data_IF_132594849451
#
_entry.id   IF_132594849451
#
_cell.length_a   1.000
_cell.length_b   1.000
_cell.length_c   1.000
_cell.angle_alpha   90.00
_cell.angle_beta   90.00
_cell.angle_gamma   90.00
#
_symmetry.space_group_name_H-M   'P 1'
#
loop_
_entity.id
_entity.type
_entity.pdbx_description
1 polymer ?
#
# COMPACT_ATOMS: atom_id res chain seq x y z
N UNK A 1 1.74 0.44 -14.73
CA UNK A 1 2.35 0.22 -13.39
C UNK A 1 1.86 -1.52 -13.65
N UNK A 2 0.36 -2.16 -13.21
CA UNK A 2 -0.27 -3.61 -13.36
C UNK A 2 0.66 -4.17 -14.32
N UNK A 3 0.66 -4.07 -16.17
CA UNK A 3 1.58 -4.79 -16.65
C UNK A 3 3.15 -4.81 -16.70
N UNK A 4 3.61 -3.44 -15.80
CA UNK A 4 5.05 -4.09 -15.28
C UNK A 4 5.05 -5.18 -13.71
N UNK A 5 4.32 -4.99 -12.80
CA UNK A 5 4.80 -5.58 -11.90
C UNK A 5 4.14 -6.95 -11.47
N UNK A 6 2.60 -7.01 -12.57
CA UNK A 6 1.56 -8.33 -12.07
C UNK A 6 2.47 -9.65 -13.05
N UNK A 7 3.37 -9.37 -14.06
CA UNK A 7 3.54 -10.81 -14.61
C UNK A 7 4.35 -11.98 -13.36
N UNK A 8 5.36 -11.00 -12.54
CA UNK A 8 6.28 -11.72 -11.83
C UNK A 8 5.19 -12.28 -10.79
N UNK A 9 4.55 -11.42 -10.24
CA UNK A 9 3.36 -12.04 -9.23
C UNK A 9 2.77 -13.27 -9.17
N UNK A 10 2.22 -12.64 -10.33
CA UNK A 10 1.39 -13.93 -11.18
C UNK A 10 2.30 -15.44 -11.00
N UNK A 11 3.25 -15.22 -11.71
CA UNK A 11 4.04 -16.28 -12.29
C UNK A 11 4.72 -17.28 -10.56
N UNK A 12 4.81 -16.35 -10.18
CA UNK A 12 5.45 -16.84 -8.74
C UNK A 12 4.53 -17.67 -7.74
N UNK A 13 3.14 -17.30 -7.87
CA UNK A 13 2.00 -17.94 -7.10
C UNK A 13 1.83 -19.16 -8.35
N UNK A 14 1.68 -19.27 -9.48
CA UNK A 14 0.46 -19.88 -10.44
C UNK A 14 1.05 -21.49 -10.20
N UNK A 15 1.96 -22.23 -9.74
CA UNK A 15 2.38 -23.45 -9.40
C UNK A 15 1.35 -24.08 -8.07
N UNK A 16 1.86 -22.84 -6.85
CA UNK A 16 0.72 -23.32 -5.65
C UNK A 16 -0.89 -22.84 -6.20
N UNK A 17 -1.29 -21.78 -6.73
CA UNK A 17 -2.33 -21.91 -6.91
C UNK A 17 -3.38 -23.11 -7.92
N UNK A 18 -2.21 -23.63 -8.66
CA UNK A 18 -2.78 -25.07 -9.47
C UNK A 18 -2.39 -26.06 -8.62
N UNK A 19 -1.65 -26.54 -7.77
CA UNK A 19 -1.76 -27.41 -6.96
C UNK A 19 -2.78 -27.67 -5.72
N UNK A 20 -2.61 -26.07 -4.76
CA UNK A 20 -3.44 -26.23 -4.03
C UNK A 20 -5.20 -26.11 -4.14
N UNK A 21 -5.29 -25.40 -4.79
CA UNK A 21 -6.23 -24.62 -5.20
C UNK A 21 -7.44 -25.11 -6.64
N UNK A 22 -6.53 -25.52 -7.58
CA UNK A 22 -6.96 -26.49 -8.51
C UNK A 22 -7.47 -24.75 -9.72
N UNK A 23 -6.72 -23.45 -9.61
CA UNK A 23 -6.92 -22.57 -10.62
C UNK A 23 -5.50 -22.78 -11.56
N UNK A 24 -5.60 -23.86 -12.52
CA UNK A 24 -5.22 -23.95 -13.88
C UNK A 24 -5.82 -22.58 -15.22
N UNK A 25 -5.17 -22.76 -15.84
CA UNK A 25 -5.11 -22.09 -17.04
C UNK A 25 -7.12 -21.82 -17.95
N UNK A 26 -7.46 -23.42 -17.52
CA UNK A 26 -8.89 -23.36 -18.17
C UNK A 26 -10.61 -22.80 -16.96
N UNK A 27 -9.55 -23.02 -15.65
CA UNK A 27 -10.40 -22.37 -14.58
C UNK A 27 -10.30 -21.20 -14.54
N UNK A 28 -9.30 -20.46 -14.75
CA UNK A 28 -9.20 -18.74 -14.82
C UNK A 28 -9.75 -17.80 -16.09
N UNK A 29 -9.92 -19.13 -17.23
CA UNK A 29 -10.49 -18.60 -18.45
C UNK A 29 -11.74 -18.57 -18.75
N UNK A 30 -12.66 -19.43 -17.79
CA UNK A 30 -13.94 -19.85 -17.84
C UNK A 30 -14.54 -18.83 -16.57
N UNK A 31 -13.57 -18.57 -15.07
CA UNK A 31 -14.35 -17.82 -14.46
C UNK A 31 -14.07 -15.78 -14.99
N UNK A 32 -13.32 -16.07 -15.78
CA UNK A 32 -12.78 -14.61 -16.43
C UNK A 32 -14.53 -14.32 -17.08
N UNK A 33 -15.03 -15.63 -17.91
CA UNK A 33 -16.03 -15.20 -18.95
C UNK A 33 -17.48 -14.66 -17.72
N UNK A 34 -17.05 -15.86 -16.92
CA UNK A 34 -18.57 -15.83 -16.25
C UNK A 34 -18.53 -14.03 -14.73
N UNK A 35 -17.00 -13.89 -15.06
CA UNK A 35 -16.64 -12.59 -14.02
C UNK A 35 -17.67 -10.83 -15.23
N UNK A 36 -17.09 -11.17 -16.56
CA UNK A 36 -17.48 -10.61 -17.29
C UNK A 36 -19.12 -10.22 -17.57
N UNK A 37 -19.23 -11.27 -17.67
CA UNK A 37 -20.80 -11.95 -18.18
C UNK A 37 -22.00 -11.00 -16.70
N UNK A 38 -21.03 -11.20 -15.56
CA UNK A 38 -21.99 -11.13 -14.28
C UNK A 38 -22.00 -9.60 -14.63
N UNK A 39 -20.49 -8.69 -14.42
CA UNK A 39 -20.49 -7.29 -14.30
C UNK A 39 -20.04 -6.04 -15.73
N UNK A 40 -20.44 -6.66 -16.41
CA UNK A 40 -20.67 -5.46 -17.85
C UNK A 40 -22.31 -4.99 -17.40
N UNK A 41 -21.78 -3.82 -18.38
CA UNK A 41 -22.87 -2.36 -18.44
C UNK A 41 -22.84 -1.87 -16.89
N UNK A 42 -21.53 -1.82 -16.61
CA UNK A 42 -21.57 -0.57 -15.46
C UNK A 42 -22.07 -1.66 -13.96
N UNK A 43 -22.18 -3.12 -13.86
CA UNK A 43 -22.96 -3.65 -12.91
C UNK A 43 -22.02 -3.96 -11.73
N UNK A 44 -21.85 -4.10 -10.17
CA UNK A 44 -21.23 -4.29 -9.29
C UNK A 44 -21.79 -5.55 -8.13
N UNK A 45 -20.69 -6.24 -8.09
CA UNK A 45 -21.08 -7.24 -7.24
C UNK A 45 -20.35 -7.43 -6.01
N UNK A 46 -21.05 -7.54 -4.59
CA UNK A 46 -20.65 -7.86 -3.32
C UNK A 46 -19.48 -8.96 -3.72
N UNK A 47 -18.88 -9.46 -3.04
CA UNK A 47 -17.82 -10.60 -2.84
C UNK A 47 -18.96 -12.10 -2.67
N UNK A 48 -19.74 -11.85 -1.71
CA UNK A 48 -20.73 -12.94 -1.64
C UNK A 48 -21.26 -13.53 -2.51
N UNK A 49 -22.01 -12.57 -3.50
CA UNK A 49 -22.92 -12.42 -4.84
C UNK A 49 -22.18 -13.02 -5.82
N UNK A 50 -20.57 -12.24 -6.33
CA UNK A 50 -19.43 -12.85 -7.20
C UNK A 50 -19.69 -14.24 -7.12
N UNK A 51 -19.21 -14.74 -5.46
CA UNK A 51 -18.94 -16.35 -5.31
C UNK A 51 -20.12 -16.98 -5.96
N UNK A 52 -21.29 -16.20 -5.04
CA UNK A 52 -22.40 -17.39 -5.61
C UNK A 52 -22.66 -17.49 -7.10
N UNK A 53 -22.38 -16.46 -7.93
CA UNK A 53 -22.31 -16.42 -9.42
C UNK A 53 -21.18 -17.32 -9.91
N UNK A 54 -19.98 -17.58 -9.44
CA UNK A 54 -18.86 -18.20 -9.99
C UNK A 54 -19.73 -19.97 -9.71
N UNK A 55 -19.93 -20.09 -8.33
CA UNK A 55 -20.59 -21.21 -8.04
C UNK A 55 -21.53 -21.96 -8.25
N UNK A 56 -22.82 -21.40 -9.10
CA UNK A 56 -23.73 -21.37 -9.68
C UNK A 56 -23.29 -21.92 -11.38
N UNK A 57 -22.29 -21.28 -11.87
CA UNK A 57 -21.80 -21.71 -12.71
C UNK A 57 -20.54 -23.08 -12.38
N UNK A 58 -20.76 -23.67 -11.85
CA UNK A 58 -19.32 -24.82 -11.73
C UNK A 58 -18.11 -23.98 -11.00
N UNK A 59 -17.73 -23.57 -10.39
CA UNK A 59 -16.49 -22.78 -10.30
C UNK A 59 -16.73 -22.31 -8.85
N UNK A 60 -16.05 -23.42 -8.22
CA UNK A 60 -16.02 -23.76 -6.71
C UNK A 60 -15.25 -22.35 -6.30
N UNK A 61 -15.65 -21.67 -5.21
CA UNK A 61 -15.00 -20.77 -4.36
C UNK A 61 -14.80 -21.28 -3.11
N UNK A 62 -15.07 -22.40 -2.29
CA UNK A 62 -14.88 -22.77 -1.07
C UNK A 62 -13.02 -22.89 -0.86
N UNK A 63 -13.11 -23.29 0.18
CA UNK A 63 -11.77 -23.47 1.10
C UNK A 63 -10.65 -22.11 0.50
N UNK A 64 -11.05 -21.08 0.48
CA UNK A 64 -10.70 -19.99 -0.15
C UNK A 64 -9.88 -19.81 -1.19
N UNK A 65 -10.34 -20.52 -2.11
CA UNK A 65 -10.38 -20.62 -3.92
C UNK A 65 -10.74 -19.41 -4.53
N UNK A 66 -12.04 -18.53 -3.66
CA UNK A 66 -13.08 -17.52 -4.19
C UNK A 66 -11.39 -16.49 -4.10
N UNK A 67 -10.86 -16.46 -3.05
CA UNK A 67 -10.04 -15.67 -2.47
C UNK A 67 -9.18 -15.32 -3.20
N UNK A 68 -8.31 -16.36 -3.56
CA UNK A 68 -7.53 -16.92 -4.97
C UNK A 68 -7.25 -16.04 -6.36
N UNK A 69 -8.99 -16.63 -6.73
CA UNK A 69 -9.36 -16.64 -7.80
C UNK A 69 -9.98 -14.97 -7.95
N UNK A 70 -9.98 -14.06 -7.09
CA UNK A 70 -10.66 -12.55 -7.36
C UNK A 70 -9.00 -11.77 -7.14
N UNK A 71 -8.01 -12.22 -6.43
CA UNK A 71 -6.87 -11.46 -6.36
C UNK A 71 -5.84 -11.71 -8.14
N UNK A 72 -6.29 -13.32 -8.35
CA UNK A 72 -5.91 -13.78 -10.19
C UNK A 72 -6.35 -12.70 -11.19
N UNK A 73 -7.24 -12.35 -11.02
CA UNK A 73 -8.90 -11.50 -11.87
C UNK A 73 -8.31 -10.27 -11.34
N UNK A 74 -7.95 -9.98 -10.76
CA UNK A 74 -7.81 -8.48 -10.10
C UNK A 74 -6.22 -8.07 -10.32
N UNK A 75 -4.93 -8.80 -10.44
CA UNK A 75 -3.86 -9.20 -11.10
C UNK A 75 -3.70 -8.91 -12.44
N UNK A 76 -4.86 -9.63 -12.84
CA UNK A 76 -4.75 -9.78 -14.88
C UNK A 76 -5.52 -8.17 -15.31
N UNK A 77 -5.93 -7.57 -14.42
CA UNK A 77 -6.30 -6.29 -14.78
C UNK A 77 -8.11 -6.30 -14.76
N UNK A 78 -9.09 -7.53 -14.65
CA UNK A 78 -9.87 -7.27 -14.48
C UNK A 78 -10.85 -6.65 -14.32
N UNK A 79 -10.88 -6.85 -13.06
CA UNK A 79 -11.87 -6.52 -11.92
C UNK A 79 -10.79 -5.29 -11.08
N UNK A 80 -11.52 -4.52 -10.30
CA UNK A 80 -10.99 -3.90 -9.02
C UNK A 80 -12.24 -3.26 -8.03
N UNK A 81 -12.02 -2.98 -7.23
CA UNK A 81 -12.81 -2.63 -6.01
C UNK A 81 -13.80 -1.62 -6.84
N UNK A 82 -15.28 -1.90 -5.99
CA UNK A 82 -16.04 -0.88 -6.90
C UNK A 82 -16.87 -0.14 -5.62
N UNK A 83 -18.27 0.22 -5.60
CA UNK A 83 -18.52 1.16 -4.94
C UNK A 83 -18.98 0.38 -3.97
N UNK A 84 -18.71 0.91 -2.28
CA UNK A 84 -19.49 0.05 -1.10
C UNK A 84 -20.72 -0.05 -1.27
N UNK A 85 -21.22 -1.41 -0.92
CA UNK A 85 -22.80 -1.58 -0.78
C UNK A 85 -22.95 -1.82 0.82
N UNK A 86 -23.49 -0.75 1.42
CA UNK A 86 -23.37 -0.78 3.07
C UNK A 86 -21.74 -0.76 3.48
N UNK A 87 -21.34 -1.83 4.11
CA UNK A 87 -19.97 -2.25 4.98
C UNK A 87 -19.33 -3.13 3.95
N UNK A 88 -19.81 -3.56 2.55
CA UNK A 88 -19.22 -4.59 1.91
C UNK A 88 -18.34 -3.65 0.60
N UNK A 89 -18.09 -4.68 0.70
CA UNK A 89 -16.57 -3.80 -0.62
C UNK A 89 -17.66 -4.69 -2.03
N UNK A 90 -17.22 -3.89 -2.92
CA UNK A 90 -17.88 -4.77 -4.29
C UNK A 90 -17.00 -4.73 -5.63
N UNK A 91 -17.50 -5.37 -6.32
CA UNK A 91 -16.21 -5.78 -7.57
C UNK A 91 -16.91 -4.81 -8.58
N UNK A 92 -16.09 -4.79 -9.61
CA UNK A 92 -16.44 -3.93 -10.77
C UNK A 92 -15.17 -4.34 -12.00
N UNK A 93 -15.82 -4.55 -13.32
CA UNK A 93 -15.08 -3.99 -14.73
C UNK A 93 -14.19 -3.10 -14.31
N UNK A 94 -12.88 -3.00 -14.20
CA UNK A 94 -12.20 -2.07 -14.16
C UNK A 94 -11.80 -1.45 -15.89
N UNK A 95 -11.94 -1.79 -16.33
CA UNK A 95 -12.27 -1.28 -18.19
C UNK A 95 -13.31 -0.30 -18.49
N UNK A 96 -14.66 -0.81 -17.48
CA UNK A 96 -15.89 0.36 -17.64
C UNK A 96 -15.83 1.46 -16.36
N UNK A 97 -15.19 1.32 -15.55
CA UNK A 97 -14.83 2.48 -14.10
C UNK A 97 -13.71 3.03 -14.10
N UNK A 98 -12.53 2.94 -15.22
CA UNK A 98 -11.14 3.55 -14.76
C UNK A 98 -10.70 3.90 -16.17
N UNK A 99 -11.10 5.17 -16.44
CA UNK A 99 -10.34 5.65 -17.76
C UNK A 99 -8.94 4.65 -18.02
N UNK A 100 -8.89 4.69 -19.38
CA UNK A 100 -7.81 3.98 -20.05
C UNK A 100 -6.54 4.52 -19.59
N UNK A 101 -5.29 4.12 -19.23
CA UNK A 101 -4.37 4.72 -18.34
C UNK A 101 -3.62 4.81 -19.78
N UNK A 102 -1.81 6.13 -19.61
CA UNK A 102 -0.98 6.00 -20.68
C UNK A 102 -0.64 4.15 -20.71
N UNK A 103 -0.85 3.97 -21.83
CA UNK A 103 0.34 2.63 -21.96
C UNK A 103 1.85 2.86 -22.15
N UNK A 104 2.60 1.89 -21.63
CA UNK A 104 4.53 2.31 -21.54
C UNK A 104 4.63 1.38 -21.69
N UNK A 105 6.06 1.06 -22.37
CA UNK A 105 6.60 0.16 -22.54
C UNK A 105 7.44 0.06 -21.32
N UNK A 106 7.92 -1.41 -21.36
CA UNK A 106 8.51 -1.91 -19.84
C UNK A 106 9.48 -0.88 -19.40
N UNK A 107 10.37 -0.45 -20.47
CA UNK A 107 11.40 0.93 -19.42
C UNK A 107 11.27 1.41 -19.59
N UNK A 108 10.03 2.30 -19.91
CA UNK A 108 9.47 3.31 -19.51
C UNK A 108 8.74 3.65 -18.36
N UNK A 109 8.02 2.28 -17.96
CA UNK A 109 7.39 1.80 -16.60
C UNK A 109 8.66 1.53 -15.74
N UNK A 110 9.26 1.23 -15.89
CA UNK A 110 10.41 1.36 -14.56
C UNK A 110 11.25 1.95 -14.22
N UNK A 111 11.55 3.19 -15.57
CA UNK A 111 11.92 4.41 -15.64
C UNK A 111 10.84 5.73 -14.59
N UNK A 112 9.11 5.47 -14.70
CA UNK A 112 8.17 5.94 -14.10
C UNK A 112 8.31 5.59 -12.54
N UNK A 113 8.63 4.17 -12.61
CA UNK A 113 8.40 3.73 -11.18
C UNK A 113 9.40 4.21 -10.36
N UNK A 114 10.88 4.06 -10.92
CA UNK A 114 11.87 4.79 -10.08
C UNK A 114 11.87 5.97 -9.40
N UNK A 115 11.01 7.01 -10.87
CA UNK A 115 11.27 8.27 -10.47
C UNK A 115 10.27 8.68 -9.81
N UNK A 116 8.87 7.99 -9.60
CA UNK A 116 7.67 8.00 -8.51
C UNK A 116 8.18 7.81 -7.37
N UNK A 117 8.90 6.48 -6.98
CA UNK A 117 9.88 6.44 -6.04
C UNK A 117 10.62 7.26 -5.31
N UNK A 118 11.65 7.46 -5.82
CA UNK A 118 12.56 8.07 -5.34
C UNK A 118 12.06 9.82 -4.96
N UNK A 119 11.33 10.45 -5.73
CA UNK A 119 10.71 11.54 -5.84
C UNK A 119 9.65 11.63 -4.38
N UNK A 120 8.83 10.94 -3.72
CA UNK A 120 8.06 10.44 -2.93
C UNK A 120 8.61 10.08 -1.44
N UNK A 121 10.13 8.77 -1.79
CA UNK A 121 10.65 8.22 -0.46
C UNK A 121 12.11 8.60 -0.50
N UNK A 122 12.95 9.82 -1.71
CA UNK A 122 14.15 9.84 -1.01
C UNK A 122 14.30 10.73 -0.16
N UNK A 123 15.37 11.08 0.28
CA UNK A 123 16.95 10.29 -0.25
C UNK A 123 16.56 8.51 0.18
N UNK A 124 16.67 7.93 -0.75
CA UNK A 124 16.72 6.17 -0.60
C UNK A 124 17.61 5.75 -1.53
N UNK A 125 18.96 4.75 -1.38
CA UNK A 125 19.37 3.84 -2.12
C UNK A 125 18.78 3.01 -2.83
N UNK A 126 19.29 2.88 -3.88
CA UNK A 126 18.58 1.34 -5.02
C UNK A 126 18.35 0.42 -4.29
N UNK A 127 18.60 -0.27 -3.50
CA UNK A 127 18.19 -1.80 -2.95
C UNK A 127 17.45 -1.18 -1.69
N UNK A 128 17.03 0.02 -1.38
CA UNK A 128 15.63 0.03 -0.52
C UNK A 128 14.55 0.15 -1.78
N UNK A 129 14.46 1.06 -2.96
CA UNK A 129 14.16 0.79 -4.09
C UNK A 129 13.66 -0.58 -4.67
N UNK A 130 15.04 -1.67 -4.71
CA UNK A 130 14.34 -2.63 -5.16
C UNK A 130 13.87 -3.64 -4.68
N UNK A 131 13.74 -3.62 -3.24
CA UNK A 131 13.04 -4.39 -1.94
C UNK A 131 11.74 -4.05 -1.89
N UNK A 132 11.42 -2.41 -2.05
CA UNK A 132 10.59 -2.09 -1.91
C UNK A 132 9.31 -2.55 -3.06
N UNK A 133 9.72 -2.86 -4.16
CA UNK A 133 9.16 -2.35 -5.66
C UNK A 133 9.23 -3.89 -5.59
N UNK A 134 10.48 -5.13 -4.99
CA UNK A 134 10.45 -6.67 -5.64
C UNK A 134 10.50 -6.66 -6.93
N UNK A 135 11.43 -6.08 -7.37
CA UNK A 135 12.47 -5.78 -8.76
C UNK A 135 13.51 -6.60 -8.80
N UNK A 136 13.56 -7.53 -9.69
CA UNK A 136 14.98 -7.81 -9.92
C UNK A 136 16.30 -6.29 -9.80
N UNK A 137 17.29 -6.59 -8.81
CA UNK A 137 18.19 -5.31 -8.83
C UNK A 137 18.52 -4.89 -10.26
N UNK A 138 19.00 -5.73 -11.23
CA UNK A 138 19.53 -5.38 -12.30
C UNK A 138 17.95 -4.47 -13.15
N UNK A 139 16.78 -4.69 -12.96
CA UNK A 139 15.87 -3.80 -13.73
C UNK A 139 15.69 -2.75 -13.01
N UNK A 140 15.69 -2.47 -11.58
CA UNK A 140 15.46 -1.29 -10.60
C UNK A 140 16.67 -0.41 -11.23
N UNK A 141 18.13 -0.99 -11.19
CA UNK A 141 19.09 -0.27 -11.92
C UNK A 141 18.93 0.51 -12.84
N UNK A 142 18.18 -0.24 -13.79
CA UNK A 142 17.70 0.17 -15.48
C UNK A 142 16.85 1.30 -15.22
N UNK A 143 15.76 1.27 -14.44
CA UNK A 143 14.96 2.17 -14.15
C UNK A 143 15.48 3.50 -13.33
N UNK A 144 16.53 3.23 -12.33
CA UNK A 144 16.64 4.44 -12.09
C UNK A 144 17.64 5.32 -12.58
N UNK A 145 18.63 4.51 -13.94
CA UNK A 145 19.66 4.85 -14.85
C UNK A 145 18.70 6.16 -15.82
N UNK A 146 17.88 5.45 -16.18
CA UNK A 146 16.61 6.22 -17.09
C UNK A 146 16.17 7.05 -16.35
N UNK A 147 15.80 7.32 -14.70
CA UNK A 147 15.14 8.06 -14.30
C UNK A 147 16.33 9.33 -13.94
N UNK A 148 17.32 9.32 -13.83
CA UNK A 148 17.80 9.75 -12.81
C UNK A 148 18.74 11.37 -13.18
N UNK A 149 18.33 11.40 -14.59
CA UNK A 149 18.38 13.33 -14.99
C UNK A 149 17.07 13.83 -14.45
N UNK A 150 16.28 13.22 -13.85
CA UNK A 150 15.20 14.23 -13.36
C UNK A 150 15.05 13.79 -11.62
N UNK A 151 16.70 13.36 -11.14
CA UNK A 151 16.67 12.99 -9.69
C UNK A 151 18.09 13.94 -9.38
N UNK A 152 17.91 14.76 -7.87
CA UNK A 152 19.38 14.47 -7.70
C UNK A 152 19.95 13.12 -6.52
N UNK A 153 21.24 13.07 -7.05
CA UNK A 153 22.04 12.19 -5.55
C UNK A 153 23.03 12.67 -4.97
N UNK A 154 23.43 12.46 -3.81
CA UNK A 154 24.18 12.57 -3.26
C UNK A 154 24.79 11.13 -2.18
N UNK A 155 25.98 11.14 -2.13
CA UNK A 155 26.60 10.63 -1.16
C UNK A 155 26.89 10.43 0.48
N UNK A 156 26.66 9.59 1.14
CA UNK A 156 26.93 9.85 2.48
C UNK A 156 26.88 7.97 3.08
N UNK A 157 27.92 8.47 3.89
CA UNK A 157 28.62 6.87 4.38
C UNK A 157 29.18 5.94 3.51
N UNK A 158 30.10 6.22 2.19
CA UNK A 158 30.06 5.39 1.40
C UNK A 158 28.84 5.10 0.17
N UNK A 159 27.63 5.15 0.60
CA UNK A 159 26.34 5.10 -0.14
C UNK A 159 25.46 5.74 -0.54
N UNK A 160 25.45 6.01 -2.17
CA UNK A 160 24.30 7.27 -2.89
C UNK A 160 23.03 6.78 -2.79
N UNK A 161 22.56 8.10 -2.04
CA UNK A 161 21.43 8.38 -2.00
C UNK A 161 20.49 8.96 -2.94
N UNK A 162 19.24 9.06 -3.44
CA UNK A 162 18.81 9.75 -4.68
C UNK A 162 17.12 10.37 -4.41
N UNK A 163 16.64 11.71 -4.41
CA UNK A 163 15.88 11.84 -4.41
C UNK A 163 15.55 13.17 -5.46
N UNK A 164 14.44 13.75 -4.86
CA UNK A 164 13.57 15.06 -6.06
C UNK A 164 14.50 16.09 -5.77
N UNK A 165 14.78 16.39 -7.12
CA UNK A 165 15.65 18.07 -6.70
C UNK A 165 15.09 19.27 -5.97
N UNK A 166 13.65 19.35 -5.53
CA UNK A 166 13.07 20.16 -5.13
C UNK A 166 12.78 19.53 -3.68
N UNK A 167 13.55 20.17 -2.47
CA UNK A 167 13.10 19.36 -0.85
C UNK A 167 12.16 20.75 -0.72
N UNK A 168 11.06 20.25 0.29
CA UNK A 168 10.06 20.66 0.68
C UNK A 168 10.83 21.34 2.27
N UNK A 169 10.99 22.54 2.66
CA UNK A 169 11.24 23.39 3.96
C UNK A 169 11.11 22.19 5.12
N UNK A 170 11.75 21.72 6.01
CA UNK A 170 11.90 20.90 6.80
C UNK A 170 11.70 21.94 7.97
N UNK A 171 11.55 22.92 7.98
CA UNK A 171 11.92 23.96 9.31
C UNK A 171 10.48 23.82 10.20
N UNK A 172 9.63 23.38 9.87
CA UNK A 172 8.51 22.68 11.07
C UNK A 172 8.10 21.84 11.90
N UNK A 173 8.85 22.21 13.25
CA UNK A 173 8.57 21.11 14.27
C UNK A 173 6.99 20.54 13.92
N UNK A 174 6.78 19.44 13.23
CA UNK A 174 5.26 19.07 13.49
C UNK A 174 5.44 17.28 13.74
N UNK A 175 3.94 16.86 14.13
CA UNK A 175 3.37 15.25 14.18
C UNK A 175 2.78 14.62 13.65
N UNK A 176 2.78 13.37 13.08
CA UNK A 176 1.80 13.00 12.15
C UNK A 176 1.18 11.86 13.09
N UNK A 177 -0.05 11.66 13.04
CA UNK A 177 -0.82 10.46 13.80
C UNK A 177 -0.79 9.52 12.14
N UNK A 178 -0.03 8.21 12.11
CA UNK A 178 0.21 7.59 11.16
C UNK A 178 -0.65 6.12 11.30
N UNK A 179 -1.57 5.45 9.94
CA UNK A 179 -1.80 4.06 10.09
C UNK A 179 -1.19 3.33 10.67
N UNK A 180 -1.55 1.60 10.79
CA UNK A 180 -1.15 1.08 10.06
C UNK A 180 -0.17 1.05 8.50
N UNK A 181 0.64 0.32 8.54
CA UNK A 181 0.79 -0.08 6.96
C UNK A 181 1.27 1.56 6.01
N UNK A 182 1.19 2.33 6.87
CA UNK A 182 1.41 3.82 6.47
C UNK A 182 3.43 3.79 5.35
N UNK A 183 2.87 4.39 4.30
CA UNK A 183 4.22 4.08 3.48
C UNK A 183 5.50 4.85 4.40
N UNK A 184 5.47 5.72 4.80
CA UNK A 184 6.36 6.37 5.59
C UNK A 184 6.83 4.90 6.57
N UNK A 185 6.54 4.02 7.06
CA UNK A 185 6.96 2.72 7.82
C UNK A 185 7.29 1.68 7.00
N UNK A 186 6.33 1.38 5.81
CA UNK A 186 6.74 0.51 4.98
C UNK A 186 7.80 0.53 4.17
N UNK A 187 7.95 1.59 3.50
CA UNK A 187 9.12 1.63 2.36
C UNK A 187 10.42 1.40 2.08
N UNK A 188 11.25 1.32 3.32
CA UNK A 188 12.19 0.29 3.91
C UNK A 188 12.28 -0.51 4.37
N UNK A 189 13.06 -1.40 3.95
CA UNK A 189 13.79 -2.37 5.00
C UNK A 189 14.34 -2.17 6.43
N UNK A 190 15.42 -1.29 5.67
CA UNK A 190 15.67 -0.32 7.04
C UNK A 190 15.29 0.48 7.66
N UNK A 191 14.90 0.50 9.13
CA UNK A 191 14.24 2.12 9.43
C UNK A 191 15.00 2.32 10.62
N UNK A 192 16.11 2.35 10.55
CA UNK A 192 17.20 3.14 11.80
C UNK A 192 16.92 4.54 11.55
N UNK A 193 16.78 5.18 10.54
CA UNK A 193 17.05 6.26 10.22
C UNK A 193 15.69 7.61 11.12
N UNK A 194 14.25 6.38 11.16
CA UNK A 194 12.74 6.63 11.81
C UNK A 194 12.64 6.12 12.86
N UNK A 195 13.10 4.90 13.33
CA UNK A 195 12.97 4.14 14.08
C UNK A 195 13.77 3.49 14.66
N UNK A 196 14.17 3.90 16.06
CA UNK A 196 15.44 3.63 17.25
C UNK A 196 15.50 1.95 17.36
N UNK A 197 16.22 1.18 17.36
CA UNK A 197 16.03 -0.50 17.41
C UNK A 197 15.69 -0.75 18.42
N UNK A 198 16.16 -0.36 19.65
CA UNK A 198 15.11 -0.37 21.07
C UNK A 198 13.85 -0.70 20.93
N UNK A 199 12.81 0.06 19.95
CA UNK A 199 11.53 0.35 20.08
C UNK A 199 11.19 -0.49 18.64
N UNK A 200 11.42 -1.19 18.06
CA UNK A 200 11.28 -2.08 16.71
C UNK A 200 10.11 -2.92 17.04
N UNK A 201 10.42 -3.96 18.07
CA UNK A 201 9.14 -4.46 19.14
C UNK A 201 7.77 -4.36 18.78
N UNK A 202 8.10 -2.77 19.66
CA UNK A 202 7.27 -2.03 19.98
C UNK A 202 6.07 -1.69 18.68
N UNK A 203 6.60 -1.18 17.48
CA UNK A 203 5.56 -0.97 15.76
C UNK A 203 5.47 -2.13 15.36
N UNK A 204 6.61 -3.49 15.52
CA UNK A 204 6.03 -4.30 14.55
C UNK A 204 5.80 -5.73 16.06
N UNK A 205 3.96 -5.44 16.29
CA UNK A 205 3.55 -6.28 16.93
C UNK A 205 3.55 -7.60 16.85
N UNK A 206 2.81 -8.46 17.22
CA UNK A 206 2.52 -9.88 17.02
C UNK A 206 2.08 -10.16 15.62
N UNK A 207 2.17 -10.21 14.50
CA UNK A 207 2.18 -10.00 13.00
C UNK A 207 1.39 -9.20 12.51
N UNK A 208 1.42 -7.76 13.09
CA UNK A 208 0.89 -6.67 12.22
C UNK A 208 1.52 -5.02 13.04
N UNK A 209 1.82 -4.81 11.99
CA UNK A 209 2.42 -3.13 12.04
C UNK A 209 1.53 -2.19 13.04
N UNK A 210 1.95 -1.46 13.86
CA UNK A 210 1.04 -0.84 14.58
C UNK A 210 1.31 0.85 14.31
N UNK A 211 -0.06 1.71 14.13
CA UNK A 211 0.02 2.93 13.95
C UNK A 211 0.73 3.63 14.77
N UNK A 212 1.41 4.46 14.03
CA UNK A 212 3.02 5.16 14.69
C UNK A 212 2.18 6.49 15.04
N UNK A 213 3.13 7.40 15.90
CA UNK A 213 3.40 8.77 16.44
C UNK A 213 4.44 8.66 15.86
N UNK A 214 4.69 10.07 14.43
CA UNK A 214 5.71 10.70 14.15
C UNK A 214 6.15 12.21 14.83
N UNK A 215 7.11 12.32 15.19
CA UNK A 215 7.12 14.04 15.66
C UNK A 215 9.05 13.99 14.82
N UNK A 216 8.74 15.04 14.23
CA UNK A 216 10.17 15.60 13.59
C UNK A 216 10.57 14.29 12.81
N UNK A 217 9.87 13.58 12.12
CA UNK A 217 10.27 12.48 10.94
C UNK A 217 10.89 11.13 11.77
N UNK A 218 10.79 11.24 13.35
CA UNK A 218 10.74 9.66 14.28
C UNK A 218 9.81 9.30 14.83
N UNK A 219 9.79 7.88 15.09
CA UNK A 219 8.55 7.43 15.46
C UNK A 219 9.03 7.31 17.16
N UNK A 220 8.03 8.41 17.99
CA UNK A 220 8.51 8.36 19.10
C UNK A 220 7.36 7.55 19.83
N UNK A 221 6.28 6.71 19.29
CA UNK A 221 5.60 5.71 19.92
C UNK A 221 4.59 5.53 19.03
N UNK A 222 3.32 4.50 19.45
CA UNK A 222 2.10 4.04 18.58
C UNK A 222 0.73 5.16 19.33
N UNK A 223 -0.07 4.34 18.62
CA UNK A 223 -1.77 5.16 18.86
C UNK A 223 -2.66 4.09 18.25
N UNK A 224 -3.79 4.09 19.36
CA UNK A 224 -4.97 3.01 18.79
C UNK A 224 -6.28 4.04 18.75
N UNK A 225 -7.45 3.70 18.46
CA UNK A 225 -8.36 4.85 17.71
C UNK A 225 -9.97 4.34 18.68
N UNK A 226 -10.57 4.64 19.09
CA UNK A 226 -12.40 3.99 19.10
C UNK A 226 -12.98 5.45 19.03
N UNK A 227 -14.20 5.01 17.79
CA UNK A 227 -14.58 5.96 17.37
C UNK A 227 -16.00 5.94 18.08
N UNK A 228 -16.70 6.63 18.45
CA UNK A 228 -18.20 7.01 18.51
C UNK A 228 -18.79 7.49 18.06
N UNK A 229 -20.13 7.76 18.65
CA UNK A 229 -20.97 8.72 17.67
C UNK A 229 -21.14 9.81 17.45
N UNK A 230 -20.17 11.05 17.98
CA UNK A 230 -20.09 12.41 18.28
C UNK A 230 -18.34 12.44 18.56
N UNK A 231 -17.57 11.72 18.92
CA UNK A 231 -16.33 11.52 19.24
C UNK A 231 -15.31 10.62 18.36
N UNK A 232 -14.08 10.77 18.63
CA UNK A 232 -12.78 9.67 18.78
C UNK A 232 -12.00 9.88 19.53
N UNK A 233 -12.17 8.59 20.51
CA UNK A 233 -10.94 8.61 21.58
C UNK A 233 -9.78 8.10 20.86
N UNK A 234 -8.82 9.14 21.00
CA UNK A 234 -7.45 8.63 20.63
C UNK A 234 -6.40 8.53 21.80
N UNK A 235 -5.58 7.25 21.68
CA UNK A 235 -4.77 6.98 22.80
C UNK A 235 -3.52 6.60 22.48
N UNK A 236 -2.56 7.49 22.88
CA UNK A 236 -1.02 7.91 22.33
C UNK A 236 -0.59 7.14 24.19
N UNK A 237 0.51 6.25 22.94
CA UNK A 237 1.26 5.33 23.53
C UNK A 237 3.02 5.58 23.24
N UNK A 238 3.24 6.78 24.09
CA UNK A 238 4.57 7.32 23.49
C UNK A 238 6.20 6.23 24.21
N UNK A 239 6.94 6.17 23.47
CA UNK A 239 7.95 4.92 23.75
C UNK A 239 8.82 5.75 25.27
N UNK A 240 8.86 6.88 24.99
CA UNK A 240 9.55 7.28 26.31
C UNK A 240 8.64 8.98 26.69
N UNK A 241 8.68 9.90 27.73
CA UNK A 241 8.07 10.80 27.73
C UNK A 241 7.98 12.00 27.05
N UNK A 242 7.01 12.36 26.34
CA UNK A 242 7.30 13.46 25.24
C UNK A 242 7.72 14.58 26.07
N UNK A 243 8.61 15.56 25.53
CA UNK A 243 8.12 16.52 26.42
C UNK A 243 6.99 17.96 25.90
N UNK A 244 7.32 19.16 26.83
CA UNK A 244 5.75 20.27 26.28
C UNK A 244 5.77 19.98 24.70
N UNK A 245 6.90 20.46 24.20
CA UNK A 245 6.58 21.02 22.33
C UNK A 245 6.44 19.60 21.57
N UNK A 246 6.62 18.62 22.16
CA UNK A 246 6.24 16.97 21.29
C UNK A 246 4.94 16.55 21.72
N UNK A 247 4.35 17.51 23.33
CA UNK A 247 2.97 17.01 23.37
C UNK A 247 2.20 18.09 22.60
N UNK A 248 2.56 19.27 22.39
CA UNK A 248 1.64 20.17 22.00
C UNK A 248 1.43 19.72 20.48
N UNK A 249 2.38 19.47 19.69
CA UNK A 249 2.08 19.07 18.45
C UNK A 249 1.46 17.82 18.19
N UNK A 250 1.81 16.74 19.34
CA UNK A 250 1.30 15.68 19.06
C UNK A 250 -0.45 15.69 19.22
N UNK A 251 -0.18 16.70 20.25
CA UNK A 251 -2.25 16.73 20.44
C UNK A 251 -3.04 17.65 19.21
N UNK A 252 -2.20 18.49 18.98
CA UNK A 252 -2.59 18.88 17.07
C UNK A 252 -2.83 18.10 16.23
N UNK A 253 -1.99 17.01 16.00
CA UNK A 253 -1.95 15.69 15.01
C UNK A 253 -3.78 15.23 15.46
N UNK A 254 -3.64 15.17 16.85
CA UNK A 254 -4.76 14.37 17.08
C UNK A 254 -6.06 14.81 17.15
N UNK A 255 -6.01 16.33 17.07
CA UNK A 255 -7.09 16.96 16.84
C UNK A 255 -7.65 17.13 15.40
N UNK A 256 -6.46 17.25 14.25
CA UNK A 256 -6.20 17.16 12.51
C UNK A 256 -7.23 15.95 12.50
N UNK A 257 -6.44 14.69 13.35
CA UNK A 257 -7.62 13.36 12.47
C UNK A 257 -8.66 13.28 13.04
N UNK A 258 -9.11 14.08 14.12
CA UNK A 258 -10.56 14.00 14.40
C UNK A 258 -11.45 14.72 13.85
N UNK A 259 -10.96 16.03 13.54
CA UNK A 259 -11.40 17.00 12.35
C UNK A 259 -11.92 16.14 11.25
N UNK A 260 -10.27 15.30 10.67
CA UNK A 260 -10.61 14.73 8.93
C UNK A 260 -11.81 13.78 9.58
N UNK A 261 -12.15 13.43 10.53
CA UNK A 261 -13.33 12.05 10.20
C UNK A 261 -14.70 13.01 10.48
N UNK A 262 -14.54 14.22 10.86
CA UNK A 262 -15.97 14.77 11.32
C UNK A 262 -16.18 14.66 12.60
N UNK A 263 -15.38 14.28 13.88
CA UNK A 263 -15.50 14.19 15.17
C UNK A 263 -14.97 15.12 16.33
N UNK A 264 -15.40 15.08 17.37
CA UNK A 264 -14.44 15.90 18.16
C UNK A 264 -13.45 14.85 18.75
N UNK A 265 -12.16 14.85 19.48
CA UNK A 265 -11.24 14.44 19.64
C UNK A 265 -11.43 14.56 21.04
N UNK A 266 -11.06 12.92 21.98
CA UNK A 266 -11.14 12.64 23.33
C UNK A 266 -9.99 12.24 23.15
N UNK A 267 -8.52 12.95 23.58
CA UNK A 267 -7.39 12.38 23.48
C UNK A 267 -6.79 11.62 25.39
N UNK A 268 -6.39 10.70 24.97
CA UNK A 268 -5.74 9.78 26.64
C UNK A 268 -4.45 9.57 26.31
#
# INVERSE_FOLDING_TARGET
MLALMTPRVVASSAARLERDYGLDAKALARSRKVVVEALEGGRSLARDALYRTLDRAGLSTAGGRGLHLTWRLAHDGLICVGPREGKHQTFVLLEEWVPPGKRMARDEALAELARRYFTSHGPAALHAFAWWSGLPLREAMGGLAMASGQLVSHELAGRRYWMAAKRADTSSRRAWLLPAFDEYTVAYRDRAAILAPAHERGVNGMDILRPAIVVNGRVVGTWTRTTRESSVRISLNPFTRLDSTARHVVGAAARRYAAFLGLRADVS
#
